data_IF_801886181011
#
_entry.id   IF_801886181011
#
_cell.length_a   1.000
_cell.length_b   1.000
_cell.length_c   1.000
_cell.angle_alpha   90.00
_cell.angle_beta   90.00
_cell.angle_gamma   90.00
#
_symmetry.space_group_name_H-M   'P 1'
#
loop_
_entity.id
_entity.type
_entity.pdbx_description
1 polymer ?
#
# COMPACT_ATOMS: atom_id res chain seq x y z
N UNK A 1 -12.25 -0.71 12.56
CA UNK A 1 -12.64 -1.42 13.30
C UNK A 1 -11.33 -2.52 13.28
N UNK A 2 -10.77 -2.85 14.65
CA UNK A 2 -9.53 -3.25 14.75
C UNK A 2 -9.82 -5.16 15.04
N UNK A 3 -8.58 -5.82 14.80
CA UNK A 3 -8.42 -7.19 15.38
C UNK A 3 -9.94 -7.61 16.30
N UNK A 4 -9.70 -7.28 17.66
CA UNK A 4 -10.39 -7.43 18.79
C UNK A 4 -12.20 -6.63 18.38
N UNK A 5 -12.12 -6.26 16.98
CA UNK A 5 -14.02 -6.14 16.97
C UNK A 5 -14.13 -4.74 17.10
N UNK A 6 -13.70 -3.82 17.77
CA UNK A 6 -13.07 -2.75 18.35
C UNK A 6 -13.63 -1.30 17.75
N UNK A 7 -14.57 -0.91 17.13
CA UNK A 7 -14.69 0.01 16.66
C UNK A 7 -14.46 2.26 16.87
N UNK A 8 -13.30 2.24 16.33
CA UNK A 8 -13.10 3.68 16.59
C UNK A 8 -13.21 4.39 15.54
N UNK A 9 -13.55 6.14 16.02
CA UNK A 9 -13.69 6.94 14.49
C UNK A 9 -12.30 7.51 14.87
N UNK A 10 -11.54 7.65 13.02
CA UNK A 10 -10.60 7.93 12.79
C UNK A 10 -10.43 9.63 12.35
N UNK A 11 -9.78 10.46 12.65
CA UNK A 11 -9.44 11.47 12.24
C UNK A 11 -8.50 11.32 11.00
N UNK A 12 -8.75 12.70 9.57
CA UNK A 12 -8.20 12.59 8.55
C UNK A 12 -6.99 13.58 9.05
N UNK A 13 -5.79 12.85 8.56
CA UNK A 13 -4.39 14.31 9.29
C UNK A 13 -3.78 14.53 7.69
N UNK A 14 -4.15 13.69 6.75
CA UNK A 14 -3.86 14.26 5.17
C UNK A 14 -4.48 13.46 4.24
N UNK A 15 -4.25 14.15 3.20
CA UNK A 15 -4.62 13.33 1.78
C UNK A 15 -3.43 13.72 0.90
N UNK A 16 -3.54 12.66 -0.45
CA UNK A 16 -2.75 13.30 -1.63
C UNK A 16 -3.96 12.03 -2.52
N UNK A 17 -4.72 12.82 -3.56
CA UNK A 17 -5.22 12.26 -4.17
C UNK A 17 -4.28 11.95 -5.52
N UNK A 18 -3.35 12.74 -5.44
CA UNK A 18 -2.35 12.37 -6.85
C UNK A 18 -1.77 10.99 -6.57
N UNK A 19 -1.29 10.69 -5.44
CA UNK A 19 -0.81 9.55 -4.85
C UNK A 19 -1.66 8.24 -4.31
N UNK A 20 -2.87 8.46 -4.03
CA UNK A 20 -3.98 7.57 -3.78
C UNK A 20 -3.42 6.93 -2.34
N UNK A 21 -3.07 8.27 -1.66
CA UNK A 21 -2.86 8.04 0.03
C UNK A 21 -3.36 9.19 0.63
N UNK A 22 -4.36 8.32 2.01
CA UNK A 22 -4.92 8.93 2.97
C UNK A 22 -4.04 8.79 4.86
N UNK A 23 -3.61 9.49 5.15
CA UNK A 23 -3.11 9.32 6.41
C UNK A 23 -4.22 9.81 8.10
N UNK A 24 -4.25 8.51 8.43
CA UNK A 24 -5.61 8.21 9.64
C UNK A 24 -5.03 8.36 11.06
N UNK A 25 -5.51 8.82 11.89
CA UNK A 25 -4.87 8.71 12.99
C UNK A 25 -6.83 8.33 13.73
N UNK A 26 -6.27 7.79 15.12
CA UNK A 26 -7.17 6.90 16.36
C UNK A 26 -6.68 7.30 17.44
N UNK A 27 -8.01 7.39 17.87
CA UNK A 27 -7.28 7.84 19.84
C UNK A 27 -7.65 6.28 20.47
N UNK A 28 -5.94 6.18 20.05
CA UNK A 28 -6.00 4.48 20.64
C UNK A 28 -4.74 4.46 20.70
N UNK A 29 -4.24 3.95 22.60
CA UNK A 29 -2.63 3.86 22.26
C UNK A 29 -2.23 2.08 22.33
N UNK A 30 -0.93 1.68 22.69
CA UNK A 30 -0.31 0.46 22.37
C UNK A 30 -0.57 -0.37 21.45
N UNK A 31 -1.06 -0.10 20.11
CA UNK A 31 -1.52 -0.69 18.94
C UNK A 31 -0.28 -1.42 18.77
N UNK A 32 -0.32 -2.55 17.65
CA UNK A 32 1.26 -3.41 17.59
C UNK A 32 1.38 -2.45 16.25
N UNK A 33 2.50 -2.32 15.50
CA UNK A 33 3.23 -1.54 14.56
C UNK A 33 3.56 -2.84 13.68
N UNK A 34 2.83 -2.82 12.59
CA UNK A 34 3.91 -3.13 11.44
C UNK A 34 5.22 -2.94 10.97
N UNK A 35 6.55 -3.74 11.05
CA UNK A 35 7.52 -3.32 10.84
C UNK A 35 7.87 -3.13 9.24
N UNK A 36 8.41 -2.14 9.12
CA UNK A 36 8.34 -1.60 7.13
C UNK A 36 9.68 -2.00 6.93
N UNK A 37 9.83 -2.63 5.91
CA UNK A 37 10.88 -3.03 5.05
C UNK A 37 11.25 -2.25 4.06
N UNK A 38 12.03 -2.43 3.15
CA UNK A 38 12.06 -1.83 2.03
C UNK A 38 11.54 -2.44 0.45
N UNK A 39 10.57 -1.25 0.21
CA UNK A 39 9.63 -1.24 -1.05
C UNK A 39 11.13 -1.43 -2.16
N UNK A 40 11.82 -0.49 -2.21
CA UNK A 40 12.89 -0.66 -3.41
C UNK A 40 13.81 -1.45 -3.35
N UNK A 41 14.17 -1.93 -2.27
CA UNK A 41 15.04 -3.76 -2.34
C UNK A 41 13.74 -4.81 -3.13
N UNK A 42 12.83 -4.55 -3.61
CA UNK A 42 12.05 -5.87 -3.86
C UNK A 42 12.30 -6.31 -5.21
N UNK A 43 12.74 -7.51 -5.55
CA UNK A 43 13.40 -8.07 -6.99
C UNK A 43 11.72 -8.58 -7.69
N UNK A 44 11.97 -8.85 -8.37
CA UNK A 44 10.95 -9.87 -9.74
C UNK A 44 10.83 -11.59 -9.01
N UNK A 45 9.74 -11.85 -8.85
CA UNK A 45 9.78 -13.17 -8.22
C UNK A 45 10.08 -13.57 -6.13
N UNK A 46 10.07 -12.27 -5.83
CA UNK A 46 10.25 -12.63 -4.11
C UNK A 46 8.50 -12.55 -4.26
N UNK A 47 8.22 -13.59 -2.77
CA UNK A 47 7.08 -13.89 -2.06
C UNK A 47 6.67 -12.68 -1.40
N UNK A 48 5.02 -12.64 -2.40
CA UNK A 48 4.45 -11.27 -1.61
C UNK A 48 3.26 -11.71 -0.38
N UNK A 49 3.36 -10.91 0.55
CA UNK A 49 1.80 -12.01 1.11
C UNK A 49 0.81 -10.31 1.36
N UNK A 50 -0.78 -9.97 0.55
CA UNK A 50 -1.14 -8.94 0.54
C UNK A 50 -2.87 -9.66 1.46
N UNK A 51 -2.82 -8.40 2.28
CA UNK A 51 -3.76 -8.27 3.16
C UNK A 51 -4.52 -7.39 3.66
N UNK A 52 -6.18 -7.70 3.72
CA UNK A 52 -7.15 -6.89 3.48
C UNK A 52 -8.26 -7.36 4.13
N UNK A 53 -9.53 -6.78 4.16
CA UNK A 53 -10.75 -7.09 4.94
C UNK A 53 -12.01 -6.76 3.91
N UNK A 54 -12.22 -7.08 2.74
CA UNK A 54 -13.34 -7.54 2.09
C UNK A 54 -14.42 -7.46 2.69
N UNK A 55 -15.75 -7.35 1.82
CA UNK A 55 -17.20 -7.02 2.80
C UNK A 55 -17.66 -8.29 3.10
N UNK A 56 -17.09 -9.30 2.50
CA UNK A 56 -17.36 -10.62 2.51
C UNK A 56 -16.38 -11.11 3.51
N UNK A 57 -15.56 -10.85 4.29
CA UNK A 57 -14.51 -11.69 5.16
C UNK A 57 -13.94 -10.89 6.09
N UNK A 58 -14.33 -11.21 7.14
CA UNK A 58 -13.42 -10.95 8.15
C UNK A 58 -12.11 -10.13 7.99
N UNK A 59 -10.77 -11.49 7.45
CA UNK A 59 -9.32 -11.06 6.72
C UNK A 59 -9.35 -11.66 6.08
N UNK A 60 -8.97 -10.99 4.57
CA UNK A 60 -8.35 -12.23 3.82
C UNK A 60 -6.86 -11.80 3.51
N UNK A 61 -6.31 -13.28 3.38
CA UNK A 61 -4.50 -13.00 3.19
C UNK A 61 -4.71 -13.87 2.15
N UNK A 62 -3.85 -13.31 0.80
CA UNK A 62 -3.31 -14.10 0.02
C UNK A 62 -1.91 -14.37 -0.54
N UNK A 63 -1.16 -15.37 -0.95
CA UNK A 63 0.22 -15.17 -1.71
C UNK A 63 0.12 -15.10 -2.77
N UNK A 64 1.21 -14.46 -2.99
CA UNK A 64 2.06 -14.54 -4.70
C UNK A 64 2.94 -14.09 -4.56
N UNK A 65 3.50 -13.70 -5.90
CA UNK A 65 5.18 -13.30 -5.95
C UNK A 65 5.03 -12.08 -6.40
N UNK A 66 5.94 -11.09 -6.55
CA UNK A 66 6.66 -9.98 -7.64
C UNK A 66 6.47 -10.27 -8.83
N UNK A 67 5.52 -9.81 -9.32
CA UNK A 67 5.58 -10.12 -10.94
C UNK A 67 5.71 -8.94 -11.93
N UNK A 68 5.85 -7.50 -11.36
CA UNK A 68 6.27 -6.81 -12.15
C UNK A 68 6.92 -5.59 -11.52
N UNK A 69 8.10 -4.96 -11.46
CA UNK A 69 7.95 -3.70 -10.95
C UNK A 69 8.34 -2.00 -12.07
N UNK A 70 7.43 -1.49 -11.85
CA UNK A 70 7.31 0.06 -12.43
C UNK A 70 8.10 0.75 -11.34
N UNK A 71 9.53 1.51 -11.88
CA UNK A 71 9.92 2.83 -11.56
C UNK A 71 9.84 3.67 -12.75
N UNK A 72 8.69 4.39 -12.60
CA UNK A 72 8.42 5.39 -13.85
C UNK A 72 9.98 6.46 -13.47
N UNK A 73 10.56 6.89 -14.48
CA UNK A 73 11.81 8.08 -14.44
C UNK A 73 11.10 9.36 -15.05
N UNK A 74 11.55 10.63 -14.76
CA UNK A 74 11.00 11.79 -15.27
C UNK A 74 11.19 11.96 -16.70
N UNK A 75 10.17 11.75 -17.00
CA UNK A 75 10.08 11.80 -18.48
C UNK A 75 9.33 11.00 -19.58
N UNK A 76 8.94 9.91 -18.52
CA UNK A 76 8.23 8.51 -18.77
C UNK A 76 7.03 8.70 -19.10
N UNK A 77 6.05 8.69 -20.25
CA UNK A 77 4.60 8.39 -20.77
C UNK A 77 3.97 7.74 -19.69
N UNK A 78 4.71 6.82 -18.85
CA UNK A 78 4.11 5.73 -17.84
C UNK A 78 3.55 6.85 -16.56
N UNK A 79 4.69 7.72 -16.40
CA UNK A 79 4.90 9.18 -15.51
C UNK A 79 3.17 9.63 -15.48
N UNK A 80 2.49 9.55 -16.47
CA UNK A 80 1.70 10.35 -16.76
C UNK A 80 0.35 9.64 -16.22
N UNK A 81 0.24 9.26 -15.61
CA UNK A 81 -0.96 8.28 -15.31
C UNK A 81 -0.84 8.57 -13.52
N UNK A 82 0.63 8.96 -12.88
CA UNK A 82 0.54 9.91 -11.82
C UNK A 82 1.73 10.34 -11.59
N UNK A 83 1.31 11.53 -11.69
CA UNK A 83 1.94 13.11 -11.82
C UNK A 83 3.13 12.93 -11.15
N UNK A 84 3.27 12.33 -9.97
CA UNK A 84 4.65 12.34 -9.20
C UNK A 84 5.27 10.90 -9.46
N UNK A 85 5.11 10.00 -9.98
CA UNK A 85 5.04 8.41 -10.66
C UNK A 85 5.93 7.56 -9.12
N UNK A 86 4.59 6.94 -8.06
CA UNK A 86 5.35 6.17 -7.24
C UNK A 86 6.10 5.11 -7.95
N UNK A 87 7.09 3.83 -7.13
CA UNK A 87 7.43 2.62 -7.71
C UNK A 87 6.59 2.31 -7.33
N UNK A 88 6.23 1.23 -8.25
CA UNK A 88 4.93 -0.22 -7.97
C UNK A 88 5.36 -0.88 -7.95
N UNK A 89 4.64 -2.37 -6.88
CA UNK A 89 5.26 -3.88 -6.93
C UNK A 89 4.35 -4.36 -7.39
N UNK A 90 3.91 -4.59 -8.87
CA UNK A 90 3.22 -5.62 -8.93
C UNK A 90 2.81 -6.99 -8.86
N UNK A 91 2.13 -7.47 -8.27
CA UNK A 91 1.73 -8.83 -8.19
C UNK A 91 0.37 -10.01 -8.21
N UNK A 92 1.01 -11.11 -8.40
CA UNK A 92 -0.27 -11.94 -8.66
C UNK A 92 -1.06 -12.55 -7.25
N UNK A 93 -0.74 -12.17 -6.30
CA UNK A 93 -1.31 -12.64 -4.91
C UNK A 93 -2.57 -11.43 -5.52
N UNK A 94 -4.10 -12.30 -4.93
CA UNK A 94 -5.16 -12.01 -4.78
C UNK A 94 -5.60 -10.73 -4.77
N UNK A 95 -6.29 -9.46 -5.85
CA UNK A 95 -6.57 -8.13 -5.33
C UNK A 95 -8.06 -8.16 -5.41
N UNK A 96 -8.39 -7.52 -4.69
CA UNK A 96 -10.02 -7.36 -4.97
C UNK A 96 -10.21 -6.17 -3.70
N UNK A 97 -11.41 -6.02 -4.33
CA UNK A 97 -12.14 -4.78 -2.98
C UNK A 97 -12.31 -4.85 -1.61
N UNK A 98 -11.69 -4.32 -1.02
CA UNK A 98 -11.32 -4.48 0.29
C UNK A 98 -9.92 -4.68 0.64
N UNK A 99 -9.15 -4.95 -0.22
CA UNK A 99 -7.47 -5.01 0.02
C UNK A 99 -6.81 -3.79 -0.45
N UNK A 100 -7.24 -2.51 -0.82
CA UNK A 100 -7.04 -1.93 -0.91
C UNK A 100 -6.37 -0.58 -0.11
N UNK A 101 -5.79 -0.12 0.95
CA UNK A 101 -5.11 0.23 1.84
C UNK A 101 -4.05 -0.49 2.76
N UNK A 102 -4.33 -1.79 2.43
CA UNK A 102 -3.80 -3.12 3.31
C UNK A 102 -2.78 -3.33 3.02
N UNK A 103 -1.69 -3.88 3.52
CA UNK A 103 0.07 -4.15 3.26
C UNK A 103 -0.36 -5.35 2.14
N UNK A 104 1.40 -4.81 1.64
CA UNK A 104 2.39 -6.30 0.78
C UNK A 104 3.27 -6.29 1.42
N UNK A 105 3.29 -7.28 2.30
CA UNK A 105 4.41 -7.89 3.37
C UNK A 105 5.48 -9.16 2.49
N UNK A 106 6.80 -8.46 2.35
CA UNK A 106 8.04 -9.50 2.22
C UNK A 106 7.33 -11.00 2.89
N UNK A 107 8.45 -12.15 2.72
CA UNK A 107 8.72 -12.79 3.04
C UNK A 107 8.73 -13.16 4.63
N UNK A 108 9.43 -12.12 5.30
CA UNK A 108 10.14 -12.01 6.67
C UNK A 108 8.54 -11.16 7.52
N UNK A 109 7.37 -10.68 6.69
CA UNK A 109 6.72 -10.49 7.54
C UNK A 109 6.22 -8.36 7.43
N UNK A 110 7.26 -8.17 6.88
CA UNK A 110 7.58 -6.38 6.55
C UNK A 110 6.91 -6.34 5.57
N UNK A 111 6.32 -4.45 5.80
CA UNK A 111 5.71 -4.01 4.62
C UNK A 111 6.52 -3.80 3.93
N UNK A 112 6.73 -3.71 3.04
CA UNK A 112 6.80 -3.35 1.38
C UNK A 112 6.20 -2.74 0.56
N UNK A 113 5.09 -2.48 0.71
CA UNK A 113 4.24 -1.85 -0.08
C UNK A 113 2.53 -1.54 0.67
N UNK A 114 1.95 -0.45 -0.17
CA UNK A 114 0.62 -0.69 -0.04
C UNK A 114 -0.36 -0.95 -0.40
N UNK A 115 -1.22 -2.09 -0.60
CA UNK A 115 -1.93 -2.26 -1.81
C UNK A 115 -3.18 -1.12 -2.55
N UNK A 116 -3.21 -1.35 -3.77
CA UNK A 116 -4.09 0.73 -4.23
C UNK A 116 -4.88 -0.34 -4.95
N UNK A 117 -4.53 -0.90 -6.64
CA UNK A 117 -5.72 -1.14 -7.38
C UNK A 117 -4.89 -2.24 -8.14
N UNK A 118 -5.80 -2.73 -9.11
CA UNK A 118 -5.86 -3.61 -10.04
C UNK A 118 -5.97 -3.78 -11.74
N UNK A 119 -5.48 -3.97 -12.55
CA UNK A 119 -5.39 -4.15 -13.51
C UNK A 119 -6.34 -5.66 -14.34
N UNK A 120 -7.61 -5.04 -15.02
CA UNK A 120 -8.29 -6.19 -15.36
C UNK A 120 -7.90 -6.49 -16.71
N UNK A 121 -6.99 -5.74 -17.49
CA UNK A 121 -6.58 -6.16 -18.93
C UNK A 121 -5.52 -6.72 -18.59
N UNK A 122 -4.96 -7.02 -17.59
CA UNK A 122 -3.93 -7.54 -17.27
C UNK A 122 -4.34 -9.22 -16.46
N UNK A 123 -5.19 -9.70 -16.51
CA UNK A 123 -5.60 -10.92 -16.06
C UNK A 123 -5.77 -10.86 -14.38
N UNK A 124 -6.16 -9.75 -13.73
CA UNK A 124 -6.07 -8.82 -12.65
C UNK A 124 -4.97 -8.86 -11.80
N UNK A 125 -3.78 -8.63 -12.26
CA UNK A 125 -2.75 -8.21 -11.64
C UNK A 125 -2.75 -7.20 -10.39
N UNK A 126 -2.55 -7.22 -9.37
CA UNK A 126 -2.68 -6.26 -8.17
C UNK A 126 -1.53 -5.40 -8.61
N UNK A 127 -1.72 -4.49 -7.93
CA UNK A 127 -0.24 -3.37 -7.72
C UNK A 127 -0.07 -2.53 -6.15
N UNK A 128 0.69 -2.42 -5.78
CA UNK A 128 0.85 -1.61 -4.13
C UNK A 128 1.62 -0.47 -4.48
N UNK A 129 1.60 0.14 -3.93
CA UNK A 129 2.83 1.69 -4.04
C UNK A 129 3.79 1.20 -2.68
N UNK A 130 5.03 1.38 -3.35
CA UNK A 130 6.12 0.97 -2.89
C UNK A 130 6.10 1.73 -1.10
N UNK A 131 6.50 1.00 -0.17
CA UNK A 131 6.49 1.47 1.34
C UNK A 131 7.29 2.81 1.29
N UNK A 132 8.63 3.30 0.90
CA UNK A 132 9.17 4.08 0.86
C UNK A 132 8.80 5.82 -0.23
N UNK A 133 7.80 4.94 -1.06
CA UNK A 133 6.88 6.45 -1.11
C UNK A 133 5.82 6.59 -0.86
N UNK A 134 5.46 5.84 -0.05
CA UNK A 134 4.33 6.12 1.33
C UNK A 134 4.97 7.37 2.40
N UNK A 135 6.28 6.73 2.90
CA UNK A 135 7.06 7.68 3.58
C UNK A 135 7.31 8.72 2.66
N UNK A 136 8.01 8.98 2.20
CA UNK A 136 7.99 10.37 1.51
C UNK A 136 6.82 11.28 1.09
N UNK A 137 5.36 10.79 1.14
CA UNK A 137 4.09 11.41 1.00
C UNK A 137 4.04 12.14 2.00
N UNK A 138 3.57 10.81 3.15
CA UNK A 138 4.45 11.58 4.64
C UNK A 138 4.92 12.51 4.98
N UNK A 139 6.28 12.39 4.51
CA UNK A 139 7.03 13.66 4.94
C UNK A 139 6.79 14.44 4.50
N UNK A 140 6.44 14.69 3.18
CA UNK A 140 5.99 15.80 2.31
C UNK A 140 4.27 16.59 2.94
N UNK A 141 3.44 15.78 3.76
CA UNK A 141 2.24 16.30 3.67
C UNK A 141 2.20 16.24 5.17
N UNK A 142 2.91 15.25 6.24
CA UNK A 142 2.33 15.84 7.80
C UNK A 142 3.22 16.79 7.88
N UNK A 143 4.30 17.03 7.58
CA UNK A 143 5.63 17.86 8.10
C UNK A 143 4.89 19.58 7.33
N UNK A 144 4.48 19.20 6.52
CA UNK A 144 3.36 20.71 6.35
C UNK A 144 2.48 21.24 6.96
N UNK A 145 2.29 20.32 7.94
CA UNK A 145 0.80 20.84 9.05
C UNK A 145 1.20 21.24 10.56
N UNK A 146 2.80 21.05 10.47
CA UNK A 146 2.98 21.57 11.86
C UNK A 146 3.87 23.22 11.50
N UNK A 147 3.20 23.71 10.66
CA UNK A 147 3.38 25.38 11.16
C UNK A 147 1.77 26.01 10.45
#
# INVERSE_FOLDING_TARGET
TFQDGEALPARLLAISENYDIAFLQVDREGLPIAPLGNGDAVQLGDWMVAIGSPAEFDNLVSLGVASTIIRPKPGDKAAVFFDRSPTFIGTDALFNKGISGGPLLNAAGEVVGMCTYMRQDLNGLGFAIAVNRVADVACELLNRNLD
#
